data_IF_646745410406
#
_entry.id   IF_646745410406
#
_cell.length_a   1.000
_cell.length_b   1.000
_cell.length_c   1.000
_cell.angle_alpha   90.00
_cell.angle_beta   90.00
_cell.angle_gamma   90.00
#
_symmetry.space_group_name_H-M   'P 1'
#
loop_
_entity.id
_entity.type
_entity.pdbx_description
1 polymer ?
#
# COMPACT_ATOMS: atom_id res chain seq x y z
N UNK A 1 -13.33 -32.84 21.30
CA UNK A 1 -13.14 -33.19 19.63
C UNK A 1 -13.73 -31.61 19.38
N UNK A 2 -13.04 -30.82 18.55
CA UNK A 2 -13.66 -30.06 17.85
C UNK A 2 -12.75 -29.74 16.37
N UNK A 3 -12.84 -29.87 15.16
CA UNK A 3 -12.27 -29.72 13.95
C UNK A 3 -12.19 -28.20 13.70
N UNK A 4 -10.79 -27.71 13.03
CA UNK A 4 -10.45 -27.16 12.33
C UNK A 4 -11.54 -26.61 11.11
N UNK A 5 -10.63 -25.89 10.19
CA UNK A 5 -10.33 -24.37 10.53
C UNK A 5 -11.02 -23.17 9.08
N UNK A 6 -10.61 -21.94 9.51
CA UNK A 6 -10.84 -21.39 8.15
C UNK A 6 -9.22 -20.44 8.24
N UNK A 7 -8.46 -20.84 7.10
CA UNK A 7 -7.21 -19.76 6.22
C UNK A 7 -7.87 -19.03 5.62
N UNK A 8 -8.27 -17.54 5.41
CA UNK A 8 -8.20 -16.72 4.56
C UNK A 8 -7.35 -15.86 3.69
N UNK A 9 -6.69 -16.84 3.13
CA UNK A 9 -5.76 -16.19 1.57
C UNK A 9 -6.44 -15.48 0.81
N UNK A 10 -7.30 -14.67 0.85
CA UNK A 10 -7.99 -14.06 -0.54
C UNK A 10 -6.91 -13.54 -1.20
N UNK A 11 -6.29 -14.07 -1.67
CA UNK A 11 -5.54 -13.12 -3.26
C UNK A 11 -6.70 -13.48 -4.56
N UNK A 12 -7.78 -12.47 -4.32
CA UNK A 12 -8.48 -12.10 -5.41
C UNK A 12 -8.11 -10.53 -6.15
N UNK A 13 -7.52 -11.36 -7.51
CA UNK A 13 -6.75 -10.24 -8.65
C UNK A 13 -7.63 -10.39 -9.79
N UNK A 14 -8.81 -9.46 -9.31
CA UNK A 14 -9.85 -9.20 -11.01
C UNK A 14 -9.26 -8.65 -11.32
N UNK A 15 -8.94 -9.15 -12.58
CA UNK A 15 -7.91 -8.40 -14.02
C UNK A 15 -8.85 -8.67 -15.03
N UNK A 16 -9.68 -7.36 -15.32
CA UNK A 16 -10.18 -6.73 -16.51
C UNK A 16 -9.57 -7.24 -17.62
N UNK A 17 -9.95 -7.81 -19.17
CA UNK A 17 -9.40 -8.03 -20.11
C UNK A 17 -9.01 -6.42 -21.00
N UNK A 18 -7.87 -7.01 -21.83
CA UNK A 18 -7.65 -5.81 -22.31
C UNK A 18 -8.74 -5.88 -23.50
N UNK A 19 -9.45 -5.05 -24.20
CA UNK A 19 -10.19 -4.79 -25.29
C UNK A 19 -9.02 -4.96 -26.13
N UNK A 20 -8.97 -5.99 -27.22
CA UNK A 20 -8.03 -5.64 -28.80
C UNK A 20 -7.83 -4.78 -29.59
N UNK A 21 -7.47 -3.47 -29.90
CA UNK A 21 -6.84 -3.12 -30.84
C UNK A 21 -5.72 -2.19 -30.87
N UNK A 22 -4.94 -2.76 -32.21
CA UNK A 22 -3.46 -2.23 -32.57
C UNK A 22 -3.56 -0.60 -32.72
N UNK A 23 -2.94 0.04 -31.90
CA UNK A 23 -2.56 1.68 -32.06
C UNK A 23 -0.88 1.60 -31.26
N UNK A 24 0.27 1.72 -32.52
CA UNK A 24 1.92 2.09 -32.55
C UNK A 24 1.17 3.70 -31.27
N UNK A 25 1.63 3.74 -30.39
CA UNK A 25 1.24 4.54 -29.35
C UNK A 25 3.05 4.77 -28.60
N UNK A 26 3.94 5.73 -29.51
CA UNK A 26 5.19 6.36 -28.59
C UNK A 26 5.26 6.11 -27.11
N UNK A 27 5.69 5.45 -26.18
CA UNK A 27 6.56 5.60 -24.80
C UNK A 27 6.37 6.72 -24.49
N UNK A 28 5.15 7.23 -23.90
CA UNK A 28 4.77 8.75 -23.30
C UNK A 28 4.83 7.98 -21.51
N UNK A 29 6.56 8.35 -21.78
CA UNK A 29 7.00 8.61 -20.01
C UNK A 29 6.05 9.23 -19.51
N UNK A 30 5.44 8.20 -18.53
CA UNK A 30 4.75 8.96 -17.20
C UNK A 30 5.88 10.50 -16.78
N UNK A 31 5.87 11.35 -16.96
CA UNK A 31 6.63 12.16 -15.96
C UNK A 31 5.43 11.67 -14.68
N UNK A 32 6.15 11.04 -13.88
CA UNK A 32 5.78 11.64 -12.44
C UNK A 32 5.92 12.54 -11.58
N UNK A 33 5.47 13.72 -11.77
CA UNK A 33 5.70 14.71 -10.77
C UNK A 33 5.48 14.38 -9.66
N UNK A 34 6.30 13.48 -9.49
CA UNK A 34 6.09 13.02 -7.34
C UNK A 34 7.52 13.89 -7.24
N UNK A 35 7.10 14.84 -6.16
CA UNK A 35 8.21 15.92 -5.74
C UNK A 35 8.10 14.59 -4.82
N UNK A 36 9.73 14.69 -4.65
CA UNK A 36 10.60 13.76 -3.88
C UNK A 36 9.73 13.63 -2.31
N UNK A 37 9.16 12.21 -1.99
CA UNK A 37 8.25 12.39 -0.73
C UNK A 37 9.31 12.12 0.15
N UNK A 38 8.98 13.41 1.45
CA UNK A 38 9.53 12.80 1.81
C UNK A 38 9.94 11.96 3.38
N UNK A 39 10.93 10.81 3.46
CA UNK A 39 10.43 9.56 4.10
C UNK A 39 9.50 9.50 5.55
N UNK A 40 9.07 8.65 5.46
CA UNK A 40 8.06 8.35 7.00
C UNK A 40 9.13 8.98 7.90
N UNK A 41 10.15 8.82 7.95
CA UNK A 41 10.96 8.83 9.33
C UNK A 41 11.49 10.55 9.54
N UNK A 42 11.69 10.69 8.72
CA UNK A 42 11.86 12.25 8.35
C UNK A 42 10.69 13.15 9.07
N UNK A 43 9.21 12.84 8.54
CA UNK A 43 8.14 13.65 8.72
C UNK A 43 7.59 13.26 10.21
N UNK A 44 8.46 12.64 10.84
CA UNK A 44 7.94 12.18 12.51
C UNK A 44 8.54 13.74 13.42
N UNK A 45 7.37 14.12 14.17
CA UNK A 45 8.05 15.36 14.79
C UNK A 45 8.08 14.69 16.69
N UNK A 46 9.06 15.11 16.79
CA UNK A 46 9.66 14.34 18.25
C UNK A 46 9.23 16.07 19.64
N UNK A 47 8.49 15.77 20.46
CA UNK A 47 7.60 17.27 20.92
C UNK A 47 9.37 17.01 22.17
N UNK A 48 10.05 16.13 22.08
CA UNK A 48 11.71 16.78 23.38
C UNK A 48 12.51 17.62 23.01
N UNK A 49 12.36 17.22 21.62
CA UNK A 49 13.40 18.22 20.58
C UNK A 49 12.98 19.87 20.52
N UNK A 50 13.56 20.90 21.45
CA UNK A 50 13.37 22.08 21.27
C UNK A 50 12.69 23.00 19.56
N UNK A 51 13.10 22.52 18.71
CA UNK A 51 12.99 22.62 17.54
C UNK A 51 11.49 22.24 17.12
N UNK A 52 11.55 20.71 17.11
CA UNK A 52 9.85 20.34 16.89
C UNK A 52 9.12 20.62 17.70
N UNK A 53 8.77 21.40 19.24
CA UNK A 53 8.07 21.75 19.93
C UNK A 53 7.95 23.21 19.70
N UNK A 54 8.95 24.06 19.35
CA UNK A 54 8.45 25.48 18.68
C UNK A 54 7.43 25.03 17.31
N UNK A 55 8.12 24.34 16.00
CA UNK A 55 6.99 23.89 15.39
C UNK A 55 5.87 22.89 15.29
N UNK A 56 5.35 22.23 16.56
CA UNK A 56 4.32 21.76 16.74
C UNK A 56 3.34 23.28 17.90
N UNK A 57 3.91 24.32 18.40
CA UNK A 57 2.98 24.58 19.24
C UNK A 57 2.48 25.70 18.01
N UNK A 58 3.31 25.90 16.72
CA UNK A 58 3.42 27.12 16.17
C UNK A 58 2.10 26.31 14.49
N UNK A 59 2.03 24.76 14.83
CA UNK A 59 1.43 24.10 13.34
C UNK A 59 -0.53 24.45 13.83
N UNK A 60 -1.22 24.80 12.45
CA UNK A 60 -2.55 25.03 12.72
C UNK A 60 -3.29 23.44 13.22
N UNK A 61 -4.42 23.99 13.44
CA UNK A 61 -5.04 22.76 14.14
C UNK A 61 -6.27 22.60 13.17
N UNK A 62 -6.39 21.32 12.56
CA UNK A 62 -7.97 21.03 12.14
C UNK A 62 -8.68 21.15 12.95
N UNK A 63 -9.71 22.10 12.29
CA UNK A 63 -11.13 22.21 13.11
C UNK A 63 -12.16 21.25 13.36
N UNK A 64 -12.74 21.09 14.12
CA UNK A 64 -14.23 20.73 14.34
C UNK A 64 -15.40 19.86 13.66
N UNK A 65 -15.03 20.80 12.33
CA UNK A 65 -15.35 20.46 11.30
C UNK A 65 -14.74 18.66 10.79
N UNK A 66 -14.33 18.52 10.99
CA UNK A 66 -13.57 17.12 11.28
C UNK A 66 -14.13 15.99 12.41
N UNK A 67 -13.33 16.42 13.36
CA UNK A 67 -14.23 15.85 14.86
C UNK A 67 -13.97 16.72 15.52
N UNK A 68 -14.71 16.92 17.24
CA UNK A 68 -13.96 17.70 18.00
C UNK A 68 -13.19 16.83 19.05
N UNK A 69 -11.70 17.42 18.26
CA UNK A 69 -10.50 16.83 19.73
C UNK A 69 -10.54 17.00 20.95
N UNK A 70 -11.04 17.72 21.25
CA UNK A 70 -11.73 18.22 22.66
C UNK A 70 -12.30 17.92 23.62
N UNK A 71 -13.76 17.47 22.66
CA UNK A 71 -14.69 16.33 23.06
C UNK A 71 -14.60 15.37 23.80
N UNK A 72 -15.38 14.75 24.89
CA UNK A 72 -15.09 13.76 25.52
C UNK A 72 -15.42 12.45 24.35
N UNK A 73 -15.01 11.23 24.77
CA UNK A 73 -15.05 10.27 24.25
C UNK A 73 -17.02 9.69 24.00
N UNK A 74 -17.39 9.49 23.16
CA UNK A 74 -18.77 8.72 22.94
C UNK A 74 -18.90 7.25 23.64
N UNK A 75 -19.72 7.46 24.32
CA UNK A 75 -19.87 6.32 24.93
C UNK A 75 -20.27 4.68 23.56
N UNK A 76 -19.67 3.53 23.76
CA UNK A 76 -20.08 2.33 23.12
C UNK A 76 -18.80 2.27 22.17
N UNK A 77 -18.88 1.07 21.42
CA UNK A 77 -17.68 0.77 20.36
C UNK A 77 -17.60 1.63 19.26
N UNK A 78 -16.19 1.63 19.29
CA UNK A 78 -15.53 2.35 17.53
C UNK A 78 -15.97 1.31 16.73
N UNK A 79 -16.93 1.85 15.28
CA UNK A 79 -17.53 1.16 14.56
C UNK A 79 -16.54 0.60 13.42
N UNK A 80 -16.75 -0.10 12.50
CA UNK A 80 -16.34 -0.16 11.32
C UNK A 80 -14.80 -0.63 11.19
N UNK A 81 -14.21 -1.33 12.59
CA UNK A 81 -13.03 -1.49 12.91
C UNK A 81 -12.68 -2.55 13.58
N UNK A 82 -11.47 -3.38 13.17
CA UNK A 82 -10.84 -4.65 13.79
C UNK A 82 -10.50 -4.65 15.40
N UNK A 83 -10.23 -3.39 15.28
CA UNK A 83 -8.70 -2.90 16.90
C UNK A 83 -9.75 -1.80 17.33
N UNK A 84 -11.06 -1.80 18.18
CA UNK A 84 -11.88 -0.76 18.59
C UNK A 84 -10.88 0.10 20.05
N UNK A 85 -9.89 -1.04 20.37
CA UNK A 85 -9.53 -0.44 21.79
C UNK A 85 -8.72 0.30 21.49
N UNK A 86 -7.93 0.46 20.23
CA UNK A 86 -6.89 1.51 19.44
C UNK A 86 -7.24 2.66 19.20
N UNK A 87 -8.98 2.92 19.04
CA UNK A 87 -9.28 3.89 18.32
C UNK A 87 -10.20 4.94 19.66
N UNK A 88 -10.43 6.26 19.54
CA UNK A 88 -11.64 7.10 20.09
C UNK A 88 -12.71 6.62 19.50
N UNK A 89 -13.99 6.60 19.95
CA UNK A 89 -15.57 7.17 18.98
C UNK A 89 -15.70 8.46 19.92
N UNK A 90 -15.85 8.69 18.61
CA UNK A 90 -15.93 10.43 18.13
C UNK A 90 -16.54 10.52 17.68
N UNK A 91 -17.81 12.14 17.74
CA UNK A 91 -18.74 12.88 17.22
C UNK A 91 -17.93 13.17 15.82
N UNK A 92 -18.46 13.07 14.61
CA UNK A 92 -17.64 13.22 13.55
C UNK A 92 -18.21 14.46 12.81
N UNK A 93 -17.93 15.34 12.66
CA UNK A 93 -18.11 16.66 12.19
C UNK A 93 -18.68 16.70 10.85
N UNK A 94 -19.30 18.04 10.07
CA UNK A 94 -19.84 17.88 8.81
C UNK A 94 -18.78 17.74 7.76
N UNK A 95 -17.62 17.68 7.84
CA UNK A 95 -16.54 17.55 6.91
C UNK A 95 -17.11 15.68 6.48
N UNK A 96 -16.89 14.88 7.46
CA UNK A 96 -16.46 13.53 7.16
C UNK A 96 -17.92 13.47 6.65
N UNK A 97 -19.21 14.24 6.78
CA UNK A 97 -20.78 13.71 6.03
C UNK A 97 -21.14 14.56 4.75
N UNK A 98 -20.34 15.51 4.34
CA UNK A 98 -20.65 16.34 3.13
C UNK A 98 -20.28 15.71 2.19
N UNK A 99 -21.40 15.96 1.06
CA UNK A 99 -21.22 15.14 -0.15
C UNK A 99 -21.18 16.06 -1.00
N UNK A 100 -21.56 17.32 -0.79
CA UNK A 100 -22.12 18.70 -1.75
C UNK A 100 -21.14 19.43 -2.34
N UNK A 101 -19.61 18.81 -2.25
CA UNK A 101 -18.07 19.81 -2.84
C UNK A 101 -17.44 18.36 -4.02
N UNK A 102 -18.07 18.36 -5.02
CA UNK A 102 -17.77 17.51 -5.87
C UNK A 102 -15.67 17.54 -5.99
N UNK A 103 -15.40 18.40 -6.07
CA UNK A 103 -13.98 18.68 -6.15
C UNK A 103 -13.41 17.87 -5.29
N UNK A 104 -13.78 17.17 -4.35
CA UNK A 104 -12.90 16.61 -2.79
C UNK A 104 -13.56 15.38 -2.94
N UNK A 105 -13.93 14.58 -4.21
CA UNK A 105 -13.94 13.21 -4.44
C UNK A 105 -13.52 12.97 -5.92
N UNK A 106 -12.03 12.36 -5.11
CA UNK A 106 -11.18 12.23 -6.58
C UNK A 106 -11.10 10.77 -6.83
N UNK A 107 -11.40 10.25 -8.39
CA UNK A 107 -11.10 8.51 -8.40
C UNK A 107 -9.95 8.24 -8.18
N UNK A 108 -8.95 9.19 -8.12
CA UNK A 108 -7.16 8.75 -8.14
C UNK A 108 -7.08 9.54 -6.69
N UNK A 109 -7.43 9.28 -5.55
CA UNK A 109 -6.95 9.70 -3.93
C UNK A 109 -5.08 9.41 -3.76
N UNK A 110 -4.67 10.69 -3.77
CA UNK A 110 -3.24 10.45 -2.81
C UNK A 110 -3.33 10.26 -1.69
N UNK A 111 -2.74 8.99 -1.01
CA UNK A 111 -2.38 8.93 0.31
C UNK A 111 -1.08 8.70 0.61
N UNK A 112 -1.15 9.66 1.57
CA UNK A 112 0.49 9.70 2.52
C UNK A 112 0.20 9.17 3.72
N UNK A 113 1.09 8.18 4.14
CA UNK A 113 0.79 7.39 5.56
C UNK A 113 1.27 8.33 6.36
N UNK A 114 0.07 7.86 7.13
CA UNK A 114 0.42 8.61 9.02
C UNK A 114 1.66 8.11 9.46
N UNK A 115 2.07 8.97 10.32
CA UNK A 115 3.50 8.70 11.34
C UNK A 115 2.67 9.20 12.59
N UNK A 116 3.62 8.30 13.69
CA UNK A 116 3.65 8.62 14.99
C UNK A 116 3.07 10.36 15.40
N UNK A 117 2.49 10.71 16.09
CA UNK A 117 2.16 12.07 17.01
C UNK A 117 1.25 12.37 15.92
N UNK A 118 0.16 13.58 16.38
CA UNK A 118 -0.88 14.13 15.78
C UNK A 118 -0.54 14.68 14.60
N UNK A 119 1.16 15.56 14.52
CA UNK A 119 1.25 16.36 13.58
C UNK A 119 2.66 15.77 12.79
N UNK A 120 2.34 16.39 11.53
CA UNK A 120 3.46 15.48 10.90
C UNK A 120 4.82 16.90 9.63
N UNK A 121 5.95 16.71 9.71
CA UNK A 121 6.59 17.67 8.75
C UNK A 121 6.54 17.13 7.38
N UNK A 122 6.49 18.40 6.80
CA UNK A 122 6.13 18.66 5.01
C UNK A 122 7.55 18.62 4.58
N UNK A 123 7.75 18.44 3.19
CA UNK A 123 8.95 18.58 2.10
C UNK A 123 9.18 19.91 2.15
N UNK A 124 8.07 21.19 2.20
CA UNK A 124 8.13 22.24 2.46
C UNK A 124 8.78 22.99 3.75
N UNK A 125 8.76 22.46 4.58
CA UNK A 125 9.12 22.73 6.36
C UNK A 125 7.69 23.08 6.83
N UNK A 126 6.57 22.75 6.44
CA UNK A 126 5.34 23.54 7.39
C UNK A 126 4.98 22.21 8.20
N UNK A 127 3.76 22.42 9.15
CA UNK A 127 3.72 21.42 9.81
C UNK A 127 1.82 21.06 9.56
N UNK A 128 1.59 20.28 9.45
CA UNK A 128 0.44 19.32 8.99
C UNK A 128 -0.43 18.88 10.02
N UNK A 129 -1.42 18.58 10.43
CA UNK A 129 -2.40 17.91 11.60
C UNK A 129 -3.00 16.81 10.65
N UNK A 130 -2.99 15.61 11.03
CA UNK A 130 -2.63 14.32 10.69
C UNK A 130 -4.60 14.23 10.76
N UNK A 131 -5.33 14.78 11.40
CA UNK A 131 -6.58 14.86 11.60
C UNK A 131 -7.31 14.72 10.32
N UNK A 132 -6.82 15.99 9.54
CA UNK A 132 -7.40 15.83 7.90
C UNK A 132 -7.64 14.33 7.06
N UNK A 133 -6.16 13.76 7.20
CA UNK A 133 -6.37 12.13 6.77
C UNK A 133 -6.83 11.68 7.10
N UNK A 134 -7.82 11.48 7.97
CA UNK A 134 -8.59 10.62 9.21
C UNK A 134 -9.81 10.62 7.86
N UNK A 135 -10.21 11.25 7.12
CA UNK A 135 -11.29 11.45 6.36
C UNK A 135 -10.68 11.51 4.82
N UNK A 136 -11.33 10.04 4.19
CA UNK A 136 -11.34 9.90 2.42
C UNK A 136 -12.43 9.94 1.90
N UNK A 137 -12.31 11.16 1.09
CA UNK A 137 -13.26 11.43 0.28
C UNK A 137 -12.89 10.81 -1.34
N UNK A 138 -13.74 10.03 -1.64
CA UNK A 138 -13.36 9.35 -3.19
C UNK A 138 -14.28 9.10 -4.37
N UNK A 139 -13.72 8.93 -5.58
CA UNK A 139 -15.44 8.47 -6.20
C UNK A 139 -14.84 6.94 -6.48
N UNK A 140 -15.66 5.89 -6.30
CA UNK A 140 -15.25 4.88 -6.23
C UNK A 140 -15.98 3.96 -7.77
N UNK A 141 -14.71 3.01 -7.92
CA UNK A 141 -14.80 2.54 -9.50
C UNK A 141 -16.23 2.44 -10.75
N UNK A 142 -17.41 2.90 -10.14
CA UNK A 142 -18.76 2.63 -10.46
C UNK A 142 -18.78 4.85 -10.86
N UNK A 143 -18.14 5.19 -10.31
CA UNK A 143 -18.45 7.02 -10.22
C UNK A 143 -19.22 7.36 -9.08
N UNK A 144 -19.71 6.70 -7.93
CA UNK A 144 -20.41 6.80 -6.52
C UNK A 144 -19.76 7.73 -5.71
N UNK A 145 -20.01 8.70 -4.99
CA UNK A 145 -18.85 9.37 -4.04
C UNK A 145 -19.19 8.60 -3.28
N UNK A 146 -17.64 8.48 -2.17
CA UNK A 146 -17.67 7.54 -1.06
C UNK A 146 -16.84 8.67 0.02
N UNK A 147 -17.16 8.38 0.88
CA UNK A 147 -16.35 8.85 2.16
C UNK A 147 -16.59 8.05 3.58
N UNK A 148 -15.18 8.15 3.58
CA UNK A 148 -14.90 7.16 4.65
C UNK A 148 -13.96 8.07 5.99
N UNK A 149 -14.64 7.86 7.47
CA UNK A 149 -14.57 8.73 8.67
C UNK A 149 -13.51 7.51 9.07
N UNK A 150 -12.34 7.40 9.19
CA UNK A 150 -11.18 6.26 10.15
C UNK A 150 -11.16 7.22 11.16
N UNK A 151 -11.54 6.42 13.03
CA UNK A 151 -11.77 6.90 13.54
C UNK A 151 -10.11 7.12 14.55
N UNK A 152 -10.22 8.32 15.15
CA UNK A 152 -8.57 8.99 15.43
C UNK A 152 -8.08 7.80 16.54
N UNK A 153 -6.95 7.98 16.77
CA UNK A 153 -6.10 7.04 17.65
C UNK A 153 -6.39 7.78 18.97
N UNK A 154 -6.68 6.82 20.07
CA UNK A 154 -6.32 7.08 21.57
C UNK A 154 -5.15 7.81 21.63
N UNK A 155 -4.25 7.11 21.27
CA UNK A 155 -2.68 7.51 21.10
C UNK A 155 -2.07 7.73 19.79
N UNK A 156 -2.04 9.11 19.73
CA UNK A 156 -1.22 9.35 18.25
C UNK A 156 -0.11 8.90 18.27
N UNK A 157 0.88 8.73 19.33
CA UNK A 157 2.26 8.33 19.43
C UNK A 157 2.16 6.53 18.90
N UNK A 158 1.22 5.87 19.34
CA UNK A 158 1.03 4.65 19.02
C UNK A 158 1.48 4.15 17.98
N UNK A 159 2.31 3.53 17.93
CA UNK A 159 2.75 2.85 16.44
C UNK A 159 1.91 1.43 15.61
N UNK A 160 0.63 0.94 17.01
CA UNK A 160 0.23 0.09 16.75
C UNK A 160 -1.34 0.94 16.19
N UNK A 161 -1.50 2.13 16.57
CA UNK A 161 -2.78 2.22 16.11
C UNK A 161 -2.65 3.23 14.73
N UNK A 162 -1.43 3.66 14.21
CA UNK A 162 -0.81 3.95 13.48
C UNK A 162 -0.90 3.12 12.23
N UNK A 163 -0.36 1.82 12.33
CA UNK A 163 -0.26 0.85 11.29
C UNK A 163 -1.63 0.39 11.30
N UNK A 164 -2.46 0.31 11.52
CA UNK A 164 -4.01 -0.16 12.06
C UNK A 164 -4.47 0.81 10.88
N UNK A 165 -4.46 1.95 11.33
CA UNK A 165 -5.21 3.41 10.46
C UNK A 165 -4.38 3.31 8.94
N UNK A 166 -3.74 3.03 9.11
CA UNK A 166 -2.59 2.87 7.61
C UNK A 166 -2.91 2.02 6.81
N UNK A 167 -3.00 0.98 7.80
CA UNK A 167 -3.69 -0.36 6.42
C UNK A 167 -5.28 -0.21 6.13
N UNK A 168 -5.65 0.18 7.02
CA UNK A 168 -7.51 0.48 6.71
C UNK A 168 -7.71 1.15 5.56
N UNK A 169 -6.88 2.85 5.87
CA UNK A 169 -6.90 3.48 4.79
C UNK A 169 -6.38 3.01 3.29
N UNK A 170 -5.41 2.66 3.06
CA UNK A 170 -4.80 1.88 1.85
C UNK A 170 -6.21 0.61 1.45
N UNK A 171 -6.45 0.23 2.79
CA UNK A 171 -7.43 -0.91 2.13
C UNK A 171 -8.68 -0.20 1.43
N UNK A 172 -9.60 0.89 2.08
CA UNK A 172 -10.59 1.79 1.80
C UNK A 172 -10.35 2.28 0.15
N UNK A 173 -9.18 2.79 -0.17
CA UNK A 173 -8.77 3.27 -1.51
C UNK A 173 -8.83 2.16 -2.34
N UNK A 174 -8.15 0.96 -1.97
CA UNK A 174 -7.68 -0.36 -3.18
C UNK A 174 -8.92 -0.80 -3.41
N UNK A 175 -9.93 -1.19 -2.40
CA UNK A 175 -11.35 -1.46 -2.54
C UNK A 175 -12.03 -0.92 -3.58
N UNK A 176 -12.45 0.26 -3.10
CA UNK A 176 -13.67 0.98 -3.62
C UNK A 176 -12.44 2.07 -5.48
N UNK A 177 -11.39 2.07 -5.40
CA UNK A 177 -11.05 2.82 -6.68
C UNK A 177 -10.27 1.74 -7.46
N UNK A 178 -9.49 2.00 -8.86
CA UNK A 178 -8.30 1.43 -9.33
C UNK A 178 -6.89 2.28 -9.25
N UNK A 179 -6.97 2.55 -7.55
CA UNK A 179 -5.95 3.35 -7.75
C UNK A 179 -4.65 1.66 -6.75
N UNK A 180 -3.56 1.65 -7.10
CA UNK A 180 -2.86 0.38 -6.51
C UNK A 180 -1.34 1.52 -6.20
N UNK A 181 -1.38 0.31 -4.77
CA UNK A 181 -0.24 1.55 -3.92
C UNK A 181 1.17 0.57 -3.76
N UNK A 182 0.70 -0.52 -4.75
CA UNK A 182 2.16 -1.50 -5.14
C UNK A 182 2.01 -1.89 -6.43
N UNK A 183 3.78 -1.12 -7.23
CA UNK A 183 3.84 -1.72 -8.61
C UNK A 183 3.25 -2.95 -9.06
N UNK A 184 2.89 -3.28 -9.92
CA UNK A 184 2.25 -4.47 -10.41
C UNK A 184 3.42 -5.59 -10.36
N UNK A 185 4.16 -6.69 -9.83
CA UNK A 185 4.62 -7.01 -9.67
C UNK A 185 4.68 -8.39 -10.87
N UNK A 186 5.86 -8.22 -12.18
CA UNK A 186 5.16 -8.97 -13.18
C UNK A 186 5.30 -10.09 -12.82
N UNK A 187 4.63 -11.43 -13.32
CA UNK A 187 4.83 -12.53 -12.60
C UNK A 187 6.03 -12.94 -13.42
N UNK A 188 6.81 -14.65 -12.77
CA UNK A 188 7.81 -14.60 -13.37
C UNK A 188 7.49 -15.90 -14.20
N UNK A 189 8.21 -15.90 -15.87
CA UNK A 189 8.10 -16.73 -16.58
C UNK A 189 8.69 -18.15 -16.59
N UNK A 190 8.34 -18.81 -17.68
CA UNK A 190 8.81 -20.68 -17.17
C UNK A 190 10.51 -20.41 -17.54
N UNK A 191 10.88 -19.68 -18.27
CA UNK A 191 12.33 -19.39 -18.42
C UNK A 191 13.15 -18.74 -17.37
N UNK A 192 12.67 -17.59 -16.81
CA UNK A 192 13.06 -17.31 -15.34
C UNK A 192 13.35 -18.10 -14.55
N UNK A 193 11.95 -19.28 -14.46
CA UNK A 193 11.81 -20.22 -13.37
C UNK A 193 13.02 -21.45 -13.34
N UNK A 194 13.32 -21.91 -14.64
CA UNK A 194 13.71 -22.47 -14.99
C UNK A 194 15.50 -22.48 -14.98
N UNK A 195 16.11 -21.40 -15.34
CA UNK A 195 17.05 -20.64 -14.86
C UNK A 195 17.18 -20.18 -12.94
N UNK A 196 16.18 -19.84 -12.61
CA UNK A 196 16.29 -19.97 -10.76
C UNK A 196 16.95 -21.37 -10.22
N UNK A 197 15.75 -22.45 -11.10
CA UNK A 197 15.99 -23.67 -10.55
C UNK A 197 17.74 -24.26 -10.82
N UNK A 198 18.03 -23.94 -11.61
CA UNK A 198 19.47 -24.20 -12.27
C UNK A 198 20.60 -24.11 -11.60
N UNK A 199 20.07 -22.65 -10.98
CA UNK A 199 20.80 -22.05 -9.91
C UNK A 199 20.73 -22.06 -8.41
N UNK A 200 20.06 -23.12 -8.44
CA UNK A 200 19.71 -23.37 -6.65
C UNK A 200 20.66 -24.91 -6.50
N UNK A 201 20.83 -24.83 -5.15
CA UNK A 201 21.31 -26.76 -4.70
C UNK A 201 21.19 -26.67 -3.38
N UNK A 202 19.54 -27.80 -3.20
CA UNK A 202 19.27 -27.78 -2.17
C UNK A 202 17.95 -27.41 -1.85
N UNK A 203 17.53 -26.27 -2.93
CA UNK A 203 16.58 -25.29 -2.49
C UNK A 203 17.05 -23.94 -2.44
N UNK A 204 18.31 -23.41 -2.01
CA UNK A 204 19.40 -22.55 -2.27
C UNK A 204 19.94 -22.11 -3.07
N UNK A 205 20.08 -20.67 -3.12
CA UNK A 205 21.20 -20.22 -4.39
C UNK A 205 22.66 -20.66 -3.64
N UNK A 206 23.14 -21.52 -4.46
CA UNK A 206 24.72 -21.93 -4.27
C UNK A 206 25.65 -21.02 -4.17
N UNK A 207 25.92 -19.79 -4.84
CA UNK A 207 26.97 -18.71 -4.38
C UNK A 207 26.56 -17.77 -3.70
N UNK A 208 25.56 -18.27 -3.31
CA UNK A 208 24.71 -16.59 -1.92
C UNK A 208 23.73 -15.94 -2.72
N UNK A 209 22.92 -15.08 -2.13
CA UNK A 209 21.78 -14.55 -2.86
C UNK A 209 22.34 -13.52 -3.28
N UNK A 210 23.24 -12.42 -2.66
CA UNK A 210 23.72 -11.30 -3.52
C UNK A 210 24.44 -11.64 -5.34
N UNK A 211 25.15 -12.75 -5.74
CA UNK A 211 25.75 -13.35 -6.51
C UNK A 211 24.27 -13.76 -7.34
N UNK A 212 23.50 -14.53 -6.80
CA UNK A 212 22.13 -14.85 -7.84
C UNK A 212 21.25 -13.67 -7.87
N UNK A 213 21.33 -12.22 -7.08
CA UNK A 213 20.41 -11.53 -7.67
C UNK A 213 21.05 -11.04 -9.01
N UNK A 214 22.13 -10.96 -9.06
CA UNK A 214 22.98 -9.93 -10.20
C UNK A 214 23.21 -10.70 -11.19
N UNK A 215 23.39 -12.66 -11.07
CA UNK A 215 23.85 -13.13 -12.26
C UNK A 215 22.18 -13.28 -12.88
N UNK A 216 21.10 -13.17 -12.02
CA UNK A 216 19.71 -12.90 -12.84
C UNK A 216 19.00 -12.04 -13.43
N UNK A 217 19.94 -10.61 -12.76
CA UNK A 217 19.34 -9.68 -13.44
C UNK A 217 20.04 -9.31 -14.74
N UNK A 218 21.52 -9.93 -14.59
CA UNK A 218 22.14 -9.87 -16.33
C UNK A 218 21.48 -10.37 -17.27
N UNK A 219 21.12 -11.66 -16.65
CA UNK A 219 20.58 -12.95 -17.63
C UNK A 219 18.98 -12.15 -18.47
N UNK A 220 18.04 -11.42 -17.58
CA UNK A 220 16.70 -10.95 -17.84
C UNK A 220 16.78 -9.56 -18.19
N UNK A 221 17.07 -9.02 -16.56
CA UNK A 221 16.60 -7.20 -16.93
C UNK A 221 16.75 -6.57 -18.34
N UNK A 222 15.72 -5.80 -18.59
CA UNK A 222 15.62 -5.32 -19.95
C UNK A 222 15.61 -6.22 -20.94
N UNK A 223 15.13 -7.36 -21.10
CA UNK A 223 15.33 -8.59 -22.24
C UNK A 223 14.01 -8.91 -22.60
N UNK A 224 13.25 -8.57 -23.97
CA UNK A 224 11.92 -9.11 -24.27
C UNK A 224 11.96 -10.44 -23.93
N UNK A 225 11.11 -11.10 -22.96
CA UNK A 225 10.72 -12.79 -23.62
C UNK A 225 9.75 -12.96 -24.16
N UNK A 226 9.41 -14.50 -25.11
CA UNK A 226 8.63 -14.89 -25.62
C UNK A 226 7.43 -14.83 -24.51
N UNK A 227 5.91 -14.54 -25.21
CA UNK A 227 4.86 -14.44 -24.85
C UNK A 227 4.93 -13.16 -23.04
N UNK A 228 5.63 -12.72 -22.91
CA UNK A 228 5.84 -11.39 -21.98
C UNK A 228 4.98 -9.81 -22.48
N UNK A 229 4.45 -8.93 -21.71
CA UNK A 229 4.17 -8.18 -21.95
C UNK A 229 5.56 -7.10 -21.59
N UNK A 230 6.53 -7.02 -22.31
CA UNK A 230 7.50 -5.94 -22.58
C UNK A 230 8.80 -6.74 -22.00
N UNK A 231 9.29 -5.77 -21.57
CA UNK A 231 10.74 -5.58 -21.35
C UNK A 231 10.47 -6.71 -19.86
N UNK A 232 11.66 -7.56 -18.91
CA UNK A 232 11.68 -7.57 -17.75
C UNK A 232 12.54 -6.78 -16.94
N UNK A 233 11.78 -6.89 -15.11
CA UNK A 233 12.14 -5.98 -14.93
C UNK A 233 13.20 -5.73 -14.11
N UNK A 234 13.85 -5.63 -13.49
CA UNK A 234 14.69 -5.54 -11.83
C UNK A 234 14.29 -6.50 -11.45
N UNK A 235 14.77 -7.63 -10.76
CA UNK A 235 14.41 -8.58 -9.56
C UNK A 235 15.38 -8.24 -8.03
N UNK A 236 14.59 -7.39 -7.53
CA UNK A 236 15.36 -7.21 -5.84
C UNK A 236 15.82 -8.60 -5.26
N UNK A 237 16.58 -9.09 -4.00
CA UNK A 237 16.80 -9.85 -2.95
C UNK A 237 15.11 -10.52 -2.54
N UNK A 238 14.50 -9.60 -2.44
CA UNK A 238 13.01 -9.85 -1.84
C UNK A 238 12.18 -10.56 -2.70
N UNK A 239 12.15 -10.11 -4.03
CA UNK A 239 11.43 -10.78 -5.08
C UNK A 239 11.93 -12.11 -5.38
N UNK A 240 12.89 -12.45 -5.51
CA UNK A 240 13.51 -13.81 -5.68
C UNK A 240 13.56 -14.19 -4.76
N UNK A 241 13.36 -14.27 -3.51
CA UNK A 241 13.73 -14.89 -2.34
C UNK A 241 12.13 -15.33 -2.06
N UNK A 242 11.20 -14.77 -1.98
CA UNK A 242 9.70 -14.59 -2.00
C UNK A 242 9.21 -15.89 -2.84
N UNK A 243 10.27 -15.72 -4.75
CA UNK A 243 9.62 -16.82 -5.33
C UNK A 243 9.99 -18.21 -4.99
N UNK A 244 11.34 -18.44 -4.68
CA UNK A 244 12.16 -19.48 -4.22
C UNK A 244 11.42 -20.31 -2.81
N UNK A 245 10.87 -19.57 -1.99
CA UNK A 245 10.44 -20.00 -0.74
C UNK A 245 9.11 -20.38 -0.78
N UNK A 246 8.11 -19.42 -2.03
CA UNK A 246 6.81 -19.57 -2.28
C UNK A 246 6.59 -21.41 -3.14
N UNK A 247 7.47 -21.66 -3.80
CA UNK A 247 7.50 -22.69 -4.62
C UNK A 247 9.07 -23.78 -3.98
N UNK A 248 9.53 -23.63 -3.03
CA UNK A 248 10.49 -24.54 -2.71
C UNK A 248 10.54 -25.51 -2.67
N UNK A 249 8.81 -26.41 -2.34
CA UNK A 249 8.68 -27.72 -2.55
C UNK A 249 8.96 -28.40 -3.94
N UNK A 250 8.72 -27.59 -5.08
CA UNK A 250 9.17 -27.65 -7.16
C UNK A 250 10.45 -27.60 -6.82
N UNK A 251 11.06 -26.54 -6.68
CA UNK A 251 12.45 -26.32 -6.84
C UNK A 251 13.16 -27.71 -6.18
N UNK A 252 12.87 -27.94 -4.43
CA UNK A 252 13.81 -29.02 -4.19
C UNK A 252 13.53 -30.48 -4.68
N UNK A 253 12.56 -30.21 -5.49
CA UNK A 253 11.88 -31.98 -6.68
C UNK A 253 13.18 -31.55 -8.07
N UNK A 254 13.86 -30.55 -8.07
CA UNK A 254 13.89 -30.47 -9.47
C UNK A 254 12.88 -29.97 -10.56
N UNK A 255 11.72 -29.53 -10.21
CA UNK A 255 10.66 -29.10 -11.15
C UNK A 255 10.68 -27.93 -10.44
N UNK A 256 10.19 -27.23 -12.36
CA UNK A 256 9.58 -26.32 -12.61
C UNK A 256 8.47 -25.55 -12.42
N UNK A 257 8.26 -24.69 -11.49
CA UNK A 257 6.51 -23.99 -11.05
C UNK A 257 5.76 -24.20 -11.93
N UNK A 258 4.41 -24.16 -12.77
CA UNK A 258 3.95 -24.04 -13.84
C UNK A 258 3.25 -22.86 -13.10
N UNK A 259 2.96 -21.55 -13.94
CA UNK A 259 2.36 -20.64 -13.22
C UNK A 259 0.07 -21.19 -13.41
N UNK A 260 -0.10 -21.13 -12.10
CA UNK A 260 -1.48 -21.45 -12.41
C UNK A 260 -2.43 -20.89 -13.45
N UNK A 261 -2.98 -21.87 -14.52
CA UNK A 261 -4.36 -21.76 -15.61
C UNK A 261 -4.83 -20.58 -15.45
N UNK A 262 -4.99 -19.57 -15.58
CA UNK A 262 -6.10 -18.34 -15.20
C UNK A 262 -8.04 -19.55 -15.55
N UNK A 263 -8.38 -20.03 -14.68
CA UNK A 263 -9.31 -20.65 -14.78
C UNK A 263 -9.87 -19.34 -15.57
N UNK A 264 -10.56 -18.99 -16.65
CA UNK A 264 -11.48 -18.43 -16.80
C UNK A 264 -12.63 -18.76 -16.15
N UNK A 265 -13.30 -17.99 -15.32
CA UNK A 265 -14.68 -17.48 -15.51
C UNK A 265 -15.23 -16.37 -15.79
#
# INVERSE_FOLDING_TARGET
LVTHPEDDTDSEVEIMPPRSRAKKTAAMRQRDVVAPAMKRNQRILDPTKTEHAAMLAGASKAGAEYYDSEAEELPGGVKDTTRPDLFRNVAWGTFATDFSKDEEFVAEPAFTQFVPGRFELLPDGTVRDQKEKLVVKLLDKNGKKRIFANPPPRDWASQEAITALNKRTVQQIRRNTRVRFREVVQAYVAEERAWILANLEGGKPAKGWKKFVEEFNECFEGKVLVGTAGARPYRSHSSLTKEVERFGDFYGKGLVPVPAKRIRK
#
